data_IF_538320219470
#
_entry.id   IF_538320219470
#
_cell.length_a   1.000
_cell.length_b   1.000
_cell.length_c   1.000
_cell.angle_alpha   90.00
_cell.angle_beta   90.00
_cell.angle_gamma   90.00
#
_symmetry.space_group_name_H-M   'P 1'
#
loop_
_entity.id
_entity.type
_entity.pdbx_description
1 polymer ?
#
# COMPACT_ATOMS: atom_id res chain seq x y z
N UNK A 1 11.15 -13.39 -4.93
CA UNK A 1 10.66 -12.37 -4.19
C UNK A 1 10.24 -12.09 -3.27
N UNK A 2 10.84 -11.56 -2.19
CA UNK A 2 10.69 -11.61 -0.78
C UNK A 2 9.60 -11.07 -0.51
N UNK A 3 8.51 -10.94 0.31
CA UNK A 3 7.64 -10.39 0.64
C UNK A 3 8.21 -9.50 1.26
N UNK A 4 7.86 -7.99 1.61
CA UNK A 4 8.03 -7.07 2.06
C UNK A 4 6.86 -6.22 3.05
N UNK A 5 6.38 -6.90 4.23
CA UNK A 5 5.39 -5.97 4.53
C UNK A 5 5.23 -4.50 4.62
N UNK A 6 3.92 -4.00 4.26
CA UNK A 6 3.65 -2.38 4.21
C UNK A 6 3.89 -1.82 5.61
N UNK A 7 4.08 -2.13 6.54
CA UNK A 7 4.59 -1.52 7.74
C UNK A 7 5.34 -0.66 8.16
N UNK A 8 6.31 -0.24 7.05
CA UNK A 8 7.13 1.30 7.08
C UNK A 8 6.51 2.41 6.12
N UNK A 9 6.68 3.36 6.81
CA UNK A 9 6.38 4.47 5.97
C UNK A 9 6.93 5.66 6.20
N UNK A 10 7.99 5.66 6.50
CA UNK A 10 8.84 6.68 6.83
C UNK A 10 9.91 6.78 5.63
N UNK A 11 10.41 8.07 4.89
CA UNK A 11 10.83 8.32 3.59
C UNK A 11 12.74 7.72 3.72
N UNK A 12 13.02 7.72 5.12
CA UNK A 12 14.49 6.76 5.29
C UNK A 12 14.45 5.54 5.03
N UNK A 13 13.20 4.53 5.60
CA UNK A 13 13.29 3.59 5.52
C UNK A 13 13.01 2.85 4.67
N UNK A 14 12.13 3.60 3.43
CA UNK A 14 11.18 3.78 2.34
C UNK A 14 13.10 3.33 1.01
N UNK A 15 13.65 5.07 1.37
CA UNK A 15 15.00 4.98 0.46
C UNK A 15 15.82 3.79 0.64
N UNK A 16 15.98 3.19 1.98
CA UNK A 16 16.66 2.11 2.24
C UNK A 16 16.08 0.83 1.23
N UNK A 17 14.88 0.48 1.44
CA UNK A 17 14.08 -0.24 0.60
C UNK A 17 14.87 -0.44 -1.15
N UNK A 18 14.53 0.66 -1.89
CA UNK A 18 14.51 1.35 -2.34
C UNK A 18 15.59 1.16 -3.10
N UNK A 19 16.99 1.28 -2.58
CA UNK A 19 18.08 0.73 -2.61
C UNK A 19 18.67 -0.22 -3.09
N UNK A 20 18.03 -1.44 -1.79
CA UNK A 20 18.60 -2.66 -2.10
C UNK A 20 17.40 -3.96 -2.52
N UNK A 21 15.59 -3.28 -2.27
CA UNK A 21 14.95 -4.43 -2.76
C UNK A 21 13.84 -3.37 -3.65
N UNK A 22 13.79 -2.90 -4.32
CA UNK A 22 12.94 -2.18 -5.52
C UNK A 22 12.24 -2.28 -5.61
N UNK A 23 12.67 -4.05 -6.51
CA UNK A 23 11.22 -4.41 -7.24
C UNK A 23 10.59 -5.31 -5.95
N UNK A 24 11.06 -5.68 -5.15
CA UNK A 24 10.27 -6.54 -3.86
C UNK A 24 8.98 -6.37 -2.88
N UNK A 25 9.51 -4.66 -2.78
CA UNK A 25 9.12 -3.72 -2.31
C UNK A 25 7.78 -3.17 -3.42
N UNK A 26 7.92 -3.08 -4.07
CA UNK A 26 7.15 -2.11 -5.02
C UNK A 26 6.13 -3.42 -5.34
N UNK A 27 6.83 -4.49 -6.00
CA UNK A 27 5.65 -5.89 -6.36
C UNK A 27 5.01 -6.10 -4.54
N UNK A 28 5.10 -6.06 -3.51
CA UNK A 28 4.39 -6.30 -2.26
C UNK A 28 3.94 -5.13 -1.75
N UNK A 29 3.91 -4.41 -2.74
CA UNK A 29 2.72 -3.19 -2.06
C UNK A 29 1.45 -3.28 -3.24
N UNK A 30 2.09 -3.58 -4.17
CA UNK A 30 1.18 -3.90 -4.84
C UNK A 30 0.30 -5.01 -5.29
N UNK A 31 0.57 -6.15 -5.00
CA UNK A 31 0.00 -7.29 -4.39
C UNK A 31 -0.86 -7.11 -3.21
N UNK A 32 -0.31 -6.24 -2.19
CA UNK A 32 -1.11 -5.72 -0.83
C UNK A 32 -2.38 -5.27 -0.94
N UNK A 33 -2.39 -3.38 -1.90
CA UNK A 33 -3.70 -2.47 -1.84
C UNK A 33 -4.19 -3.37 -2.96
N UNK A 34 -3.67 -4.43 -3.83
CA UNK A 34 -4.49 -5.23 -5.32
C UNK A 34 -5.78 -6.34 -4.32
N UNK A 35 -5.06 -7.05 -2.88
CA UNK A 35 -5.46 -7.85 -2.13
C UNK A 35 -6.57 -7.58 -1.68
N UNK A 36 -6.63 -6.37 -0.55
CA UNK A 36 -7.57 -5.10 -0.12
C UNK A 36 -8.72 -5.12 -0.59
N UNK A 37 -8.49 -4.45 -2.08
CA UNK A 37 -9.80 -4.52 -3.10
C UNK A 37 -10.15 -5.77 -3.65
N UNK A 38 -10.06 -6.76 -3.50
CA UNK A 38 -10.22 -7.94 -4.05
C UNK A 38 -10.99 -8.60 -3.07
N UNK A 39 -10.75 -8.36 -1.90
CA UNK A 39 -11.66 -9.04 -0.61
C UNK A 39 -12.70 -8.14 -0.46
N UNK A 40 -12.62 -6.83 -0.31
CA UNK A 40 -14.03 -5.62 -0.64
C UNK A 40 -14.55 -6.47 -1.48
N UNK A 41 -14.20 -6.23 -2.92
CA UNK A 41 -15.46 -6.62 -4.20
C UNK A 41 -15.76 -8.30 -3.51
N UNK A 42 -15.09 -9.00 -2.92
CA UNK A 42 -15.77 -10.06 -2.77
C UNK A 42 -16.73 -10.50 -1.77
N UNK A 43 -16.82 -9.51 -0.39
CA UNK A 43 -16.94 -10.03 0.41
C UNK A 43 -17.75 -9.24 1.34
N UNK A 44 -17.73 -7.86 0.45
CA UNK A 44 -18.27 -6.78 0.95
C UNK A 44 -17.38 -5.97 2.13
N UNK A 45 -16.12 -6.41 2.89
CA UNK A 45 -14.91 -6.18 4.26
C UNK A 45 -13.96 -6.39 3.61
N UNK A 46 -13.17 -5.68 4.57
CA UNK A 46 -11.91 -6.45 4.82
C UNK A 46 -11.19 -6.13 6.02
N UNK A 47 -10.16 -7.33 6.08
CA UNK A 47 -9.95 -7.49 7.33
C UNK A 47 -8.96 -5.97 7.61
N UNK A 48 -8.81 -5.96 9.16
CA UNK A 48 -8.04 -4.38 9.46
C UNK A 48 -6.89 -4.77 9.27
N UNK A 49 -6.28 -5.42 9.35
CA UNK A 49 -4.93 -5.25 9.70
C UNK A 49 -4.05 -5.09 7.78
N UNK A 50 -4.98 -6.32 7.17
CA UNK A 50 -4.94 -5.71 5.74
C UNK A 50 -5.06 -4.56 5.11
N UNK A 51 -6.10 -3.88 5.78
CA UNK A 51 -6.48 -2.40 5.24
C UNK A 51 -5.58 -1.77 5.58
N UNK A 52 -4.81 -1.58 6.83
CA UNK A 52 -4.14 -0.66 6.97
C UNK A 52 -2.38 -0.91 6.53
N UNK A 53 -2.36 -2.18 6.11
CA UNK A 53 -1.32 -2.14 5.32
C UNK A 53 -1.93 -1.86 3.66
N UNK A 54 -2.91 -2.16 3.11
CA UNK A 54 -3.18 -1.53 1.80
C UNK A 54 -2.74 0.26 2.04
N UNK A 55 -3.34 0.59 2.97
CA UNK A 55 -3.36 2.21 2.95
C UNK A 55 -1.65 2.36 2.87
N UNK A 56 -1.03 1.64 3.96
CA UNK A 56 0.49 2.00 3.89
C UNK A 56 0.99 1.69 2.76
N UNK A 57 0.49 0.87 1.80
CA UNK A 57 1.55 0.67 0.55
C UNK A 57 1.15 1.25 -0.27
N UNK A 58 0.35 2.23 -0.24
CA UNK A 58 -0.22 3.18 -1.51
C UNK A 58 0.49 4.66 -0.68
N UNK A 59 0.63 4.67 0.48
CA UNK A 59 1.42 6.36 0.69
C UNK A 59 2.79 5.74 0.80
N UNK A 60 3.58 4.07 0.97
CA UNK A 60 4.93 4.24 0.58
C UNK A 60 5.11 4.64 -0.49
N UNK A 61 4.10 4.23 -1.97
CA UNK A 61 4.41 4.37 -3.25
C UNK A 61 4.30 5.51 -3.40
N UNK A 62 3.64 6.65 -2.86
CA UNK A 62 3.79 8.17 -3.00
C UNK A 62 5.11 8.59 -2.83
N UNK A 63 5.89 8.26 -2.05
CA UNK A 63 7.13 8.63 -0.95
C UNK A 63 8.07 8.31 -2.19
N UNK A 64 8.03 6.72 -2.51
CA UNK A 64 9.01 6.33 -3.29
C UNK A 64 9.38 6.26 -4.77
N UNK A 65 8.24 6.94 -5.04
CA UNK A 65 7.87 7.28 -6.51
C UNK A 65 8.29 8.90 -6.49
N UNK A 66 7.83 9.25 -5.90
CA UNK A 66 8.05 11.58 -5.70
C UNK A 66 6.65 11.61 -6.41
N UNK A 67 5.49 10.69 -6.28
CA UNK A 67 4.17 11.09 -6.57
C UNK A 67 3.16 11.94 -5.66
N UNK A 68 4.18 12.88 -5.29
CA UNK A 68 3.35 13.23 -3.55
C UNK A 68 1.50 13.80 -4.12
N UNK A 69 1.57 14.01 -5.24
CA UNK A 69 0.18 14.76 -5.56
C UNK A 69 -0.82 13.49 -6.55
N UNK A 70 -0.50 12.24 -6.03
CA UNK A 70 -1.42 11.62 -7.03
C UNK A 70 -3.07 11.82 -6.72
N UNK A 71 -3.84 12.21 -7.52
CA UNK A 71 -5.41 12.05 -6.69
C UNK A 71 -6.40 10.87 -7.25
N UNK A 72 -5.04 9.92 -8.14
CA UNK A 72 -5.52 8.09 -8.03
C UNK A 72 -5.48 7.57 -6.62
N UNK A 73 -4.51 7.43 -6.20
CA UNK A 73 -3.51 7.19 -4.84
C UNK A 73 -4.33 7.71 -3.83
N UNK A 74 -4.98 9.11 -3.83
CA UNK A 74 -5.42 9.82 -2.71
C UNK A 74 -7.03 9.34 -2.68
N UNK A 75 -7.42 8.86 -4.10
CA UNK A 75 -8.80 8.49 -4.27
C UNK A 75 -9.08 7.22 -3.60
N UNK A 76 -7.91 6.15 -3.69
CA UNK A 76 -8.32 4.46 -3.53
C UNK A 76 -7.39 4.32 -1.68
N UNK A 77 -6.88 5.32 -1.27
CA UNK A 77 -6.59 5.54 0.10
C UNK A 77 -7.96 5.86 0.91
N UNK A 78 -8.72 7.12 -0.05
CA UNK A 78 -9.93 7.49 0.82
C UNK A 78 -10.75 6.35 0.26
N UNK A 79 -11.18 5.77 -0.71
CA UNK A 79 -12.27 4.63 -0.88
C UNK A 79 -11.50 3.15 0.45
N UNK A 80 -10.71 3.00 0.81
CA UNK A 80 -10.10 1.92 1.42
C UNK A 80 -10.54 2.16 3.02
N UNK A 81 -10.39 3.66 3.75
CA UNK A 81 -10.80 4.26 4.28
C UNK A 81 -12.02 4.60 5.19
N UNK A 82 -13.25 4.43 3.65
CA UNK A 82 -14.37 4.22 3.88
C UNK A 82 -14.63 3.31 4.30
N UNK A 83 -14.24 2.49 3.79
CA UNK A 83 -14.84 0.79 4.80
C UNK A 83 -14.25 0.40 6.06
N UNK A 84 -15.34 1.15 7.01
CA UNK A 84 -15.32 0.56 8.60
C UNK A 84 -15.84 -0.21 8.89
N UNK A 85 -15.20 -1.43 8.63
CA UNK A 85 -16.25 -2.91 9.41
C UNK A 85 -14.93 -3.80 9.61
#
# INVERSE_FOLDING_TARGET
MEYIPADTVTRQEIDNLMNVKEMDMTQSDMVTYATAFAQIKLTGKVDKQLKEQAINALERLKIAWEIETSEMIDKMVEDLSSFAK
#
